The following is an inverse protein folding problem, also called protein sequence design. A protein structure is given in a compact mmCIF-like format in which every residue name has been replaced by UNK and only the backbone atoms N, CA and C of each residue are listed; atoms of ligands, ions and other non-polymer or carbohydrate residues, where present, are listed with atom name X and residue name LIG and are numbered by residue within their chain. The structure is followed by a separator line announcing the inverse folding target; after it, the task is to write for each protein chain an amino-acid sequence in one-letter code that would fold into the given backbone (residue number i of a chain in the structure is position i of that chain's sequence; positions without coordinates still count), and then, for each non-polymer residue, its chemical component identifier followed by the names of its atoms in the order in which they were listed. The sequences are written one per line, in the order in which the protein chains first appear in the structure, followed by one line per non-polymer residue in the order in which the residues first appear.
data_IF_911317268156
#
_entry.id   IF_911317268156
#
_cell.length_a   1.000
_cell.length_b   1.000
_cell.length_c   1.000
_cell.angle_alpha   90.00
_cell.angle_beta   90.00
_cell.angle_gamma   90.00
#
_symmetry.space_group_name_H-M   'P 1'
#
loop_
_entity.id
_entity.type
_entity.pdbx_description
1 polymer ?
#
# COMPACT_ATOMS: atom_id res chain seq x y z
N UNK A 1 -13.93 1.26 12.88
CA UNK A 1 -13.83 -0.44 11.91
C UNK A 1 -13.31 1.03 10.99
N UNK A 2 -12.05 1.08 10.61
CA UNK A 2 -11.68 0.99 9.57
C UNK A 2 -11.74 0.57 8.61
N UNK A 3 -12.73 1.01 7.31
CA UNK A 3 -13.67 0.34 5.85
C UNK A 3 -12.55 -0.21 5.20
N UNK A 4 -12.07 -1.35 4.95
CA UNK A 4 -10.82 -1.30 4.00
C UNK A 4 -11.51 -1.03 2.66
N UNK A 5 -10.90 -0.52 1.84
CA UNK A 5 -11.20 -0.02 0.68
C UNK A 5 -10.45 -1.02 -1.04
N UNK A 6 -11.35 -1.00 -1.66
CA UNK A 6 -11.12 -1.93 -2.64
C UNK A 6 -10.72 -0.83 -4.18
N UNK A 7 -9.59 -1.55 -4.43
CA UNK A 7 -9.60 -0.33 -5.72
C UNK A 7 -9.25 -1.44 -7.22
N UNK A 8 -9.75 -0.99 -8.32
CA UNK A 8 -10.00 -2.11 -9.04
C UNK A 8 -8.03 -2.22 -9.61
N UNK A 9 -7.80 -2.83 -10.92
CA UNK A 9 -7.16 -3.25 -11.68
C UNK A 9 -6.68 -1.92 -12.90
N UNK A 10 -7.79 -1.80 -13.46
CA UNK A 10 -7.82 -0.52 -14.12
C UNK A 10 -7.90 1.03 -13.23
N UNK A 11 -8.15 1.17 -12.21
CA UNK A 11 -8.15 2.02 -11.40
C UNK A 11 -6.62 2.70 -11.02
N UNK A 12 -5.62 1.31 -10.69
CA UNK A 12 -4.85 1.31 -9.90
C UNK A 12 -3.83 1.59 -11.23
N UNK A 13 -4.07 1.13 -12.47
CA UNK A 13 -3.71 1.57 -13.93
C UNK A 13 -3.28 2.88 -14.47
N UNK A 14 -4.78 3.71 -13.88
CA UNK A 14 -4.83 5.22 -14.27
C UNK A 14 -4.02 6.40 -12.78
N UNK A 15 -4.27 5.73 -11.69
CA UNK A 15 -3.11 5.89 -11.14
C UNK A 15 -1.74 6.00 -11.55
N UNK A 16 -0.82 4.94 -11.72
CA UNK A 16 -0.23 4.64 -12.07
C UNK A 16 0.67 5.59 -13.26
N UNK A 17 -0.44 5.53 -14.17
CA UNK A 17 -0.56 6.29 -15.33
C UNK A 17 -0.06 8.03 -15.43
N UNK A 18 -1.11 8.64 -13.83
CA UNK A 18 -1.23 9.87 -13.54
C UNK A 18 0.37 9.98 -12.95
N UNK A 19 1.32 9.25 -12.57
CA UNK A 19 2.41 8.87 -11.97
C UNK A 19 3.14 8.60 -10.93
N UNK A 20 3.93 7.90 -10.83
CA UNK A 20 4.44 6.98 -9.58
C UNK A 20 4.74 7.90 -8.34
N UNK A 21 5.39 9.01 -8.64
CA UNK A 21 5.59 9.96 -7.11
C UNK A 21 5.04 9.98 -6.19
N UNK A 22 3.48 9.44 -6.13
CA UNK A 22 2.43 9.83 -5.30
C UNK A 22 1.87 8.55 -4.60
N UNK A 23 2.17 7.21 -5.73
CA UNK A 23 1.07 5.88 -4.92
C UNK A 23 2.48 5.05 -5.11
N UNK A 24 2.52 4.22 -3.89
CA UNK A 24 3.00 3.01 -3.54
C UNK A 24 2.37 1.73 -3.73
N UNK A 25 2.78 0.99 -4.32
CA UNK A 25 2.11 -0.50 -4.47
C UNK A 25 2.83 -1.34 -3.62
N UNK A 26 2.17 -1.96 -2.89
CA UNK A 26 2.95 -2.93 -1.63
C UNK A 26 2.24 -4.35 -2.13
N UNK A 27 3.33 -5.31 -2.57
CA UNK A 27 3.31 -7.25 -2.70
C UNK A 27 3.53 -7.68 -1.40
N UNK A 28 2.42 -8.43 -1.00
CA UNK A 28 2.24 -8.94 0.18
C UNK A 28 2.76 -10.59 -0.17
N UNK A 29 2.88 -10.64 -1.43
CA UNK A 29 3.19 -12.22 -2.02
C UNK A 29 4.52 -12.86 -1.27
N UNK A 30 5.09 -14.11 -0.95
CA UNK A 30 5.96 -14.59 -0.30
C UNK A 30 6.62 -15.40 -1.51
N UNK A 31 6.99 -16.76 -1.58
CA UNK A 31 7.29 -17.50 -2.40
C UNK A 31 6.59 -17.16 -3.97
N UNK A 32 5.69 -16.97 -3.90
CA UNK A 32 4.14 -16.32 -4.93
C UNK A 32 4.78 -15.18 -5.52
N UNK A 33 5.83 -14.14 -5.09
CA UNK A 33 5.99 -13.50 -5.86
C UNK A 33 7.01 -13.38 -7.42
N UNK A 34 7.70 -14.35 -7.70
CA UNK A 34 7.99 -15.01 -8.77
C UNK A 34 7.33 -15.21 -9.70
N UNK A 35 7.92 -14.75 -11.08
CA UNK A 35 7.01 -15.16 -12.42
C UNK A 35 6.01 -13.81 -12.44
N UNK A 36 6.70 -12.44 -12.02
CA UNK A 36 5.55 -11.21 -12.13
C UNK A 36 5.34 -10.55 -11.15
N UNK A 37 5.40 -9.08 -11.54
CA UNK A 37 5.08 -8.31 -10.31
C UNK A 37 4.89 -7.15 -11.08
N UNK A 38 3.97 -5.73 -10.14
CA UNK A 38 3.67 -4.78 -10.67
C UNK A 38 4.66 -3.77 -10.78
N UNK A 39 5.08 -3.12 -11.32
CA UNK A 39 6.36 -2.29 -11.54
C UNK A 39 6.24 -0.91 -10.52
N UNK A 40 7.71 -1.81 -10.20
CA UNK A 40 7.93 -0.28 -8.79
C UNK A 40 7.05 -1.34 -7.73
N UNK A 41 6.66 -2.13 -7.47
CA UNK A 41 6.04 -2.49 -6.03
C UNK A 41 7.14 -2.51 -5.17
N UNK A 42 6.88 -2.65 -3.80
CA UNK A 42 7.87 -2.87 -3.14
C UNK A 42 7.22 -4.25 -2.53
N UNK A 43 8.54 -5.07 -2.45
CA UNK A 43 7.89 -6.81 -1.52
C UNK A 43 7.80 -6.61 -0.53
N UNK A 44 6.76 -6.81 -0.01
CA UNK A 44 6.89 -6.96 2.10
C UNK A 44 6.29 -8.91 2.50
N UNK A 45 6.79 -9.44 1.97
CA UNK A 45 6.36 -10.63 2.50
C UNK A 45 4.98 -11.05 3.87
N UNK A 46 3.89 -11.30 3.72
CA UNK A 46 2.91 -10.95 4.38
C UNK A 46 3.62 -11.92 6.30
N UNK A 47 4.35 -12.68 6.03
CA UNK A 47 4.49 -13.77 7.09
C UNK A 47 5.22 -13.00 8.14
N UNK A 48 6.61 -11.88 7.37
CA UNK A 48 6.98 -10.75 7.80
C UNK A 48 7.08 -9.27 7.94
N UNK A 49 5.59 -9.10 7.30
CA UNK A 49 5.05 -7.32 6.99
C UNK A 49 4.83 -7.23 8.18
N UNK A 50 4.85 -7.87 9.47
CA UNK A 50 4.97 -6.68 10.82
C UNK A 50 6.21 -6.50 11.55
N UNK A 51 7.05 -7.22 10.85
CA UNK A 51 8.59 -7.08 11.41
C UNK A 51 9.31 -6.24 10.05
N UNK A 52 8.96 -5.99 8.85
CA UNK A 52 9.29 -4.89 8.39
C UNK A 52 8.63 -4.00 7.95
N UNK A 53 7.52 -3.41 7.95
CA UNK A 53 6.50 -2.58 7.81
C UNK A 53 7.09 -1.29 8.02
N UNK A 54 7.97 -1.38 9.29
CA UNK A 54 8.43 -0.20 10.42
C UNK A 54 9.66 0.49 9.39
N UNK A 55 10.45 -0.44 9.01
CA UNK A 55 11.28 0.10 7.60
C UNK A 55 10.94 1.05 6.80
N UNK A 56 9.31 0.92 6.22
CA UNK A 56 8.71 1.66 4.68
C UNK A 56 8.52 2.66 5.16
N UNK A 57 8.08 2.87 6.58
CA UNK A 57 7.01 4.27 7.10
C UNK A 57 6.85 5.20 6.80
N UNK A 58 8.44 5.91 6.88
CA UNK A 58 8.97 7.06 6.99
C UNK A 58 9.01 7.48 5.22
N UNK A 59 8.87 6.07 4.39
CA UNK A 59 8.73 6.77 3.27
C UNK A 59 7.33 6.40 2.94
N UNK A 60 6.27 5.60 3.21
CA UNK A 60 4.81 5.59 3.13
C UNK A 60 4.08 6.78 3.38
N UNK A 61 4.76 7.01 4.61
CA UNK A 61 4.12 8.37 5.11
C UNK A 61 4.25 9.62 4.01
N UNK A 62 5.23 9.55 3.15
CA UNK A 62 5.42 10.47 2.10
C UNK A 62 4.31 10.48 0.85
N UNK A 63 3.51 9.34 0.85
CA UNK A 63 2.97 8.94 -0.46
C UNK A 63 1.61 9.45 0.34
N UNK A 64 0.72 9.99 -1.26
CA UNK A 64 -0.46 9.77 -1.08
C UNK A 64 -1.69 8.89 -1.04
N UNK A 65 -1.50 7.90 -1.72
CA UNK A 65 -2.30 6.63 -2.26
C UNK A 65 -1.45 5.37 -1.91
N UNK A 66 -1.55 4.22 -0.86
CA UNK A 66 -1.14 2.99 -0.79
C UNK A 66 -2.25 2.06 -1.20
N UNK A 67 -1.39 0.98 -1.83
CA UNK A 67 -2.23 0.17 -3.01
C UNK A 67 -1.66 -1.47 -2.41
N UNK A 68 -2.08 -2.03 -1.42
CA UNK A 68 -1.78 -3.61 -0.93
C UNK A 68 -2.34 -4.58 -2.00
N UNK A 69 -1.32 -5.35 -2.25
CA UNK A 69 -1.93 -6.73 -2.85
C UNK A 69 -1.35 -8.24 -2.09
N UNK A 70 -2.09 -9.41 -2.62
CA UNK A 70 -1.00 -10.47 -2.68
C UNK A 70 -1.56 -10.95 -4.05
N UNK A 71 -1.73 -12.71 -4.24
CA UNK A 71 -2.19 -13.44 -5.35
C UNK A 71 -3.63 -13.18 -5.63
N UNK A 72 -4.62 -13.14 -4.64
CA UNK A 72 -6.14 -13.39 -4.46
C UNK A 72 -6.59 -11.94 -3.97
N UNK A 73 -6.01 -11.25 -2.86
CA UNK A 73 -5.99 -10.46 -1.96
C UNK A 73 -7.31 -10.74 -1.16
N UNK A 74 -7.63 -11.49 -0.92
CA UNK A 74 -8.65 -12.53 -0.42
C UNK A 74 -8.06 -12.68 1.54
N UNK A 75 -6.98 -12.63 2.01
CA UNK A 75 -6.40 -12.97 3.47
C UNK A 75 -5.10 -12.24 3.74
N UNK A 76 -4.05 -12.24 2.86
CA UNK A 76 -2.81 -11.70 3.02
C UNK A 76 -2.62 -10.46 2.76
N UNK A 77 -3.48 -9.44 1.92
CA UNK A 77 -3.79 -8.36 1.11
C UNK A 77 -4.33 -7.50 2.44
N UNK A 78 -5.85 -8.23 3.10
CA UNK A 78 -6.54 -7.44 3.87
C UNK A 78 -5.93 -7.42 5.21
N UNK A 79 -5.21 -8.33 5.63
CA UNK A 79 -4.40 -8.78 7.03
C UNK A 79 -3.18 -7.79 6.84
N UNK A 80 -2.39 -7.58 5.67
CA UNK A 80 -1.57 -6.55 5.30
C UNK A 80 -1.62 -5.14 5.67
N UNK A 81 -3.21 -4.35 4.91
CA UNK A 81 -3.49 -3.11 4.82
C UNK A 81 -3.76 -2.75 6.30
N UNK A 82 -4.64 -3.78 6.75
CA UNK A 82 -4.85 -3.50 8.62
C UNK A 82 -3.47 -3.24 9.45
N UNK A 83 -2.77 -4.08 9.03
CA UNK A 83 -1.52 -3.96 9.99
C UNK A 83 -0.39 -2.34 9.29
N UNK A 84 -0.31 -2.41 8.15
CA UNK A 84 -0.24 -0.89 7.61
C UNK A 84 -0.91 0.37 8.09
N UNK A 85 -2.31 0.51 8.32
CA UNK A 85 -2.83 1.24 8.74
C UNK A 85 -3.05 1.68 10.12
N UNK A 86 -2.93 0.29 11.09
CA UNK A 86 -2.25 0.88 12.88
C UNK A 86 -0.69 1.28 12.80
N UNK A 87 0.14 0.59 11.62
CA UNK A 87 1.71 1.59 12.29
C UNK A 87 1.55 2.70 11.76
N UNK A 88 1.33 3.05 9.80
CA UNK A 88 1.61 4.70 9.94
C UNK A 88 0.70 5.46 10.81
N UNK A 89 -0.70 5.23 11.21
CA UNK A 89 -1.31 5.88 12.32
C UNK A 89 -0.71 6.00 13.42
N UNK A 90 -0.10 4.71 14.07
CA UNK A 90 0.79 5.05 15.54
C UNK A 90 2.04 5.63 15.10
N UNK A 91 2.95 5.78 14.04
CA UNK A 91 4.02 5.89 14.05
C UNK A 91 4.17 7.98 13.85
N UNK A 92 2.99 8.33 12.74
CA UNK A 92 2.56 9.51 12.83
C UNK A 92 2.62 10.30 13.68
N UNK A 93 1.69 9.79 14.83
CA UNK A 93 1.32 10.41 16.24
C UNK A 93 2.22 10.31 16.65
N UNK A 94 3.34 9.56 17.15
CA UNK A 94 4.90 9.50 17.70
C UNK A 94 5.52 10.06 17.13
N UNK A 95 5.72 10.93 15.85
CA UNK A 95 6.20 11.71 15.28
C UNK A 95 5.74 13.20 15.13
N UNK A 96 4.43 13.29 15.32
CA UNK A 96 4.12 14.63 15.50
C UNK A 96 3.89 15.08 17.11
N UNK A 97 3.77 13.96 17.68
CA UNK A 97 3.68 13.99 19.59
C UNK A 97 4.75 14.86 19.96
N UNK A 98 6.34 14.39 19.22
CA UNK A 98 7.29 14.84 19.82
C UNK A 98 7.55 16.85 19.15
N UNK A 99 6.80 17.01 18.61
CA UNK A 99 6.50 18.13 17.70
C UNK A 99 5.47 19.00 18.45
N UNK A 100 5.78 20.34 19.30
CA UNK A 100 4.77 21.03 19.84
C UNK A 100 3.55 21.58 19.10
N UNK A 101 2.94 20.75 17.97
CA UNK A 101 1.73 20.56 17.31
C UNK A 101 0.69 21.24 18.08
N UNK A 102 -0.11 21.97 17.76
CA UNK A 102 -1.44 22.41 18.30
C UNK A 102 -2.18 21.56 17.67
N UNK A 103 -3.81 21.76 18.70
CA UNK A 103 -4.91 20.32 18.41
C UNK A 103 -5.28 20.34 16.85
N UNK A 104 -5.14 21.88 16.01
CA UNK A 104 -5.49 21.53 14.76
C UNK A 104 -5.01 21.18 13.70
N UNK A 105 -2.95 21.74 14.03
CA UNK A 105 -1.79 20.75 13.11
C UNK A 105 -1.83 19.45 12.95
N UNK A 106 -2.44 19.12 14.53
CA UNK A 106 -2.53 17.67 14.61
C UNK A 106 -3.71 16.94 13.47
N UNK A 107 -4.86 17.74 13.57
CA UNK A 107 -5.69 16.74 12.61
C UNK A 107 -5.64 17.18 11.29
N UNK A 108 -5.24 17.82 10.56
CA UNK A 108 -4.80 18.23 9.29
C UNK A 108 -3.54 17.37 8.94
N UNK A 109 -2.45 16.80 9.90
CA UNK A 109 -1.54 15.93 9.48
C UNK A 109 -2.04 14.61 9.75
N UNK A 110 -3.16 14.34 10.56
CA UNK A 110 -3.92 13.15 10.26
C UNK A 110 -4.87 12.89 8.75
N UNK A 111 -5.31 14.02 8.53
CA UNK A 111 -5.88 14.16 7.16
C UNK A 111 -4.97 14.05 5.51
N UNK A 112 -3.18 14.62 6.03
CA UNK A 112 -2.49 14.29 5.37
C UNK A 112 -1.87 12.65 5.48
N UNK A 113 -2.00 11.57 5.93
CA UNK A 113 -2.16 9.70 6.33
C UNK A 113 -2.55 9.68 4.86
N UNK A 114 -1.67 8.73 4.08
CA UNK A 114 -1.80 7.95 2.96
C UNK A 114 -2.77 7.65 2.64
N UNK A 115 -4.27 7.17 2.12
CA UNK A 115 -5.28 6.43 1.95
C UNK A 115 -4.57 5.23 1.48
N UNK A 116 -4.92 4.04 2.06
CA UNK A 116 -4.33 2.88 2.31
C UNK A 116 -5.69 1.82 1.17
N UNK A 117 -5.71 1.32 -0.06
CA UNK A 117 -6.62 0.82 -0.93
C UNK A 117 -6.04 -1.03 -0.84
N UNK A 118 -6.94 -2.11 -1.19
CA UNK A 118 -6.25 -3.21 -1.87
C UNK A 118 -6.77 -3.67 -3.14
N UNK A 119 -6.44 -4.26 -3.83
CA UNK A 119 -6.21 -4.39 -4.73
C UNK A 119 -7.47 -5.62 -5.32
N UNK A 120 -8.47 -5.44 -5.77
CA UNK A 120 -9.46 -6.48 -5.90
C UNK A 120 -8.98 -7.38 -6.50
N UNK A 121 -9.10 -8.77 -6.18
CA UNK A 121 -8.30 -9.79 -6.94
C UNK A 121 -6.78 -10.20 -7.40
N UNK A 122 -6.17 -9.08 -6.49
CA UNK A 122 -4.97 -9.08 -6.43
C UNK A 122 -3.97 -9.61 -7.62
N UNK A 123 -2.94 -9.59 -7.44
CA UNK A 123 -2.51 -10.15 -8.84
C UNK A 123 -2.29 -10.76 -9.98
N UNK A 124 -3.45 -11.90 -9.19
CA UNK A 124 -3.74 -12.25 -10.61
C UNK A 124 -4.86 -11.46 -11.58
N UNK A 125 -5.57 -11.14 -10.69
CA UNK A 125 -6.52 -9.98 -11.53
C UNK A 125 -5.77 -8.89 -12.39
N UNK A 126 -4.83 -8.38 -12.12
CA UNK A 126 -4.07 -7.54 -12.26
C UNK A 126 -3.58 -7.91 -13.54
N UNK A 127 -2.57 -9.41 -13.46
CA UNK A 127 -1.81 -10.31 -14.76
C UNK A 127 -2.73 -10.64 -15.84
N UNK A 128 -4.35 -10.98 -15.37
CA UNK A 128 -5.18 -11.41 -16.65
C UNK A 128 -5.73 -10.25 -17.64
N UNK A 129 -5.76 -9.37 -16.81
CA UNK A 129 -6.16 -8.10 -17.43
C UNK A 129 -5.07 -7.12 -18.24
N UNK A 130 -3.29 -6.98 -17.66
CA UNK A 130 -2.65 -6.22 -18.10
C UNK A 130 -1.28 -7.03 -18.59
N UNK A 131 -1.19 -8.64 -18.56
CA UNK A 131 0.28 -8.99 -18.30
C UNK A 131 0.29 -9.08 -19.91
N UNK A 132 -0.47 -9.34 -20.97
CA UNK A 132 0.19 -8.95 -22.09
C UNK A 132 0.78 -7.48 -22.76
N UNK A 133 0.65 -6.58 -21.77
CA UNK A 133 0.79 -5.03 -21.69
C UNK A 133 2.34 -4.74 -21.79
N UNK A 134 2.90 -4.00 -22.76
CA UNK A 134 4.18 -3.94 -22.53
C UNK A 134 4.39 -2.65 -20.97
N UNK A 135 5.37 -3.09 -20.18
CA UNK A 135 5.66 -2.25 -18.76
C UNK A 135 4.81 -2.56 -18.05
N UNK A 136 3.67 -3.24 -17.86
CA UNK A 136 2.61 -3.87 -16.77
C UNK A 136 2.90 -4.93 -15.81
N UNK A 137 4.06 -5.50 -16.03
CA UNK A 137 4.57 -6.93 -15.52
C UNK A 137 6.13 -6.42 -15.17
N UNK A 138 6.56 -6.59 -14.23
CA UNK A 138 8.29 -6.89 -14.01
C UNK A 138 8.50 -7.89 -13.38
#
# INVERSE_FOLDING_TARGET
MSSLNYISAESLKDLLAGGQDKISVIDVRDDDFEGGHIPGCINIPSEQFLALVDEYVEQLLQQKDIVVHCTYSQMRGPKAARILYETLRSKAQNLWSKKELSSVEKEESFQKLPSIYILHGGFLAWRSRFGNVPNMIE
#
